data_IF_747822426836
#
_entry.id   IF_747822426836
#
_cell.length_a   1.000
_cell.length_b   1.000
_cell.length_c   1.000
_cell.angle_alpha   90.00
_cell.angle_beta   90.00
_cell.angle_gamma   90.00
#
_symmetry.space_group_name_H-M   'P 1'
#
loop_
_entity.id
_entity.type
_entity.pdbx_description
1 polymer ?
#
# COMPACT_ATOMS: atom_id res chain seq x y z
N UNK A 1 2.82 0.59 9.55
CA UNK A 1 2.42 1.38 8.09
C UNK A 1 3.20 1.81 7.55
N UNK A 2 2.51 2.17 6.22
CA UNK A 2 3.36 1.98 4.66
C UNK A 2 2.78 3.59 4.42
N UNK A 3 3.85 4.56 3.70
CA UNK A 3 3.49 5.68 3.51
C UNK A 3 3.73 5.33 1.74
N UNK A 4 2.63 5.64 0.85
CA UNK A 4 2.52 5.18 -0.51
C UNK A 4 2.55 6.54 -0.94
N UNK A 5 3.12 7.10 -2.47
CA UNK A 5 2.71 8.22 -3.61
C UNK A 5 2.08 7.41 -4.48
N UNK A 6 1.07 7.88 -4.50
CA UNK A 6 -0.09 7.74 -5.89
C UNK A 6 0.35 9.01 -6.86
N UNK A 7 0.23 8.67 -8.04
CA UNK A 7 0.53 10.01 -9.24
C UNK A 7 -0.80 9.59 -9.88
N UNK A 8 -0.85 10.59 -10.41
CA UNK A 8 -2.47 11.40 -11.26
C UNK A 8 -2.81 10.25 -12.29
N UNK A 9 -2.11 8.73 -12.25
CA UNK A 9 -2.51 7.75 -13.04
C UNK A 9 -3.44 6.77 -12.03
N UNK A 10 -3.11 6.87 -10.69
CA UNK A 10 -3.22 5.67 -9.58
C UNK A 10 -2.00 4.24 -9.80
N UNK A 11 -0.52 4.85 -10.36
CA UNK A 11 0.27 4.15 -9.96
C UNK A 11 0.84 4.79 -8.70
N UNK A 12 1.06 3.89 -8.43
CA UNK A 12 2.75 3.99 -7.27
C UNK A 12 4.01 4.29 -7.21
N UNK A 13 4.06 5.30 -7.04
CA UNK A 13 5.74 5.86 -7.56
C UNK A 13 6.82 5.55 -6.70
N UNK A 14 6.39 5.96 -5.32
CA UNK A 14 7.04 5.80 -4.46
C UNK A 14 6.27 4.82 -2.71
N UNK A 15 6.98 4.19 -2.40
CA UNK A 15 6.40 3.53 -1.61
C UNK A 15 7.20 2.60 -0.32
N UNK A 16 7.51 2.99 0.66
CA UNK A 16 8.34 3.67 1.99
C UNK A 16 7.94 3.47 3.36
N UNK A 17 8.16 2.49 4.25
CA UNK A 17 7.61 2.19 5.33
C UNK A 17 8.22 2.71 6.35
N UNK A 18 7.45 3.05 7.01
CA UNK A 18 7.78 4.04 8.32
C UNK A 18 7.51 3.45 9.59
N UNK A 19 6.58 2.05 9.36
CA UNK A 19 6.78 1.10 10.62
C UNK A 19 6.44 -0.61 10.48
N UNK A 20 7.46 -0.98 10.43
CA UNK A 20 7.68 -2.85 9.88
C UNK A 20 7.55 -3.44 11.20
N UNK A 21 7.26 -4.43 11.15
CA UNK A 21 7.51 -5.49 12.16
C UNK A 21 8.77 -6.19 11.98
N UNK A 22 8.78 -7.02 10.64
CA UNK A 22 10.05 -7.64 10.29
C UNK A 22 9.94 -6.67 9.05
N UNK A 23 11.34 -7.32 8.87
CA UNK A 23 11.74 -6.70 7.21
C UNK A 23 11.05 -7.90 5.78
N UNK A 24 10.64 -9.40 5.94
CA UNK A 24 9.82 -9.95 4.87
C UNK A 24 8.29 -9.45 5.01
N UNK A 25 7.89 -9.18 6.11
CA UNK A 25 6.36 -8.54 6.08
C UNK A 25 6.33 -7.17 5.26
N UNK A 26 7.64 -6.45 5.48
CA UNK A 26 7.36 -4.96 4.97
C UNK A 26 7.92 -5.15 3.49
N UNK A 27 8.62 -6.42 3.26
CA UNK A 27 9.19 -6.31 1.66
C UNK A 27 7.34 -6.77 0.93
N UNK A 28 6.90 -8.02 1.73
CA UNK A 28 5.35 -8.42 1.26
C UNK A 28 4.45 -7.12 1.31
N UNK A 29 4.25 -6.39 2.02
CA UNK A 29 3.37 -5.10 2.24
C UNK A 29 3.73 -4.30 0.91
N UNK A 30 5.08 -4.00 0.53
CA UNK A 30 5.80 -2.74 -0.42
C UNK A 30 5.07 -3.64 -1.61
N UNK A 31 5.03 -4.79 -1.88
CA UNK A 31 4.96 -6.00 -3.10
C UNK A 31 3.39 -5.81 -3.34
N UNK A 32 2.66 -5.89 -2.17
CA UNK A 32 1.34 -5.51 -2.59
C UNK A 32 0.85 -4.04 -2.69
N UNK A 33 1.14 -3.33 -2.50
CA UNK A 33 1.06 -1.74 -2.69
C UNK A 33 1.37 -1.63 -4.18
N UNK A 34 2.43 -2.17 -4.34
CA UNK A 34 2.84 -1.97 -5.71
C UNK A 34 2.18 -2.73 -6.57
N UNK A 35 2.00 -3.76 -6.20
CA UNK A 35 0.66 -4.50 -7.04
C UNK A 35 -0.78 -4.36 -7.27
N UNK A 36 -1.31 -3.12 -6.22
CA UNK A 36 -2.96 -2.94 -6.12
C UNK A 36 -2.90 -1.58 -7.03
N UNK A 37 -3.70 -1.58 -8.01
CA UNK A 37 -4.43 -0.02 -8.04
C UNK A 37 -4.98 0.49 -7.59
N UNK A 38 -4.79 1.89 -7.02
CA UNK A 38 -5.29 3.09 -6.11
C UNK A 38 -5.33 3.49 -7.29
N UNK A 39 -7.07 4.39 -6.54
CA UNK A 39 -7.61 5.70 -7.18
C UNK A 39 -6.28 7.01 -7.30
N UNK A 40 -6.26 7.93 -8.16
CA UNK A 40 -5.64 8.85 -7.70
C UNK A 40 -6.08 10.01 -6.83
N UNK A 41 -5.68 10.93 -6.39
CA UNK A 41 -6.33 11.99 -5.51
C UNK A 41 -6.49 12.67 -6.75
N UNK A 42 -7.62 13.00 -6.05
CA UNK A 42 -8.36 14.01 -6.95
C UNK A 42 -8.81 15.40 -6.41
N UNK A 43 -8.33 16.76 -7.12
CA UNK A 43 -8.21 18.39 -6.26
C UNK A 43 -9.03 18.85 -7.28
N UNK A 44 -10.25 19.31 -6.96
CA UNK A 44 -10.44 19.97 -7.97
C UNK A 44 -11.10 19.69 -9.61
N UNK A 45 -11.32 18.36 -9.58
CA UNK A 45 -11.79 17.59 -10.43
C UNK A 45 -9.51 17.54 -11.60
N UNK A 46 -8.59 17.83 -10.87
CA UNK A 46 -7.76 17.66 -11.37
C UNK A 46 -7.29 16.28 -10.99
N UNK A 47 -6.33 15.61 -11.49
CA UNK A 47 -5.77 13.93 -11.09
C UNK A 47 -4.35 15.04 -10.39
N UNK A 48 -4.24 14.86 -9.21
CA UNK A 48 -3.10 15.31 -8.48
C UNK A 48 -2.79 13.81 -7.04
N UNK A 49 -1.04 14.22 -7.79
CA UNK A 49 -0.45 13.21 -6.74
C UNK A 49 -0.70 13.17 -4.98
N UNK A 50 -1.30 11.69 -4.78
CA UNK A 50 -1.51 11.53 -3.47
C UNK A 50 -0.56 11.12 -2.33
N UNK A 51 -0.32 11.38 -1.30
CA UNK A 51 0.44 10.75 -0.40
C UNK A 51 -0.59 10.25 0.86
N UNK A 52 -0.69 8.92 1.05
CA UNK A 52 -1.36 8.40 1.89
C UNK A 52 -0.27 7.21 2.58
N UNK A 53 -1.08 7.14 3.37
CA UNK A 53 -0.20 6.37 4.97
C UNK A 53 -1.29 5.02 5.08
N UNK A 54 -0.89 3.64 4.82
CA UNK A 54 -2.12 2.35 4.87
C UNK A 54 -1.69 1.80 5.92
N UNK A 55 -2.09 1.55 6.96
CA UNK A 55 -2.02 0.92 7.73
C UNK A 55 -2.26 -0.90 7.39
N UNK A 56 -1.30 -1.02 7.40
CA UNK A 56 -1.06 -2.53 7.02
C UNK A 56 -1.31 -3.28 8.45
N UNK A 57 -2.43 -4.46 8.82
CA UNK A 57 -2.57 -5.02 9.74
C UNK A 57 -2.31 -6.33 9.06
N UNK A 58 -1.57 -7.20 9.89
CA UNK A 58 -0.84 -8.88 9.30
C UNK A 58 -1.92 -9.33 10.46
N UNK A 59 -2.62 -10.39 9.70
CA UNK A 59 -3.43 -11.13 11.33
C UNK A 59 -2.83 -12.70 10.51
N UNK A 60 -2.60 -13.07 11.21
CA UNK A 60 -2.45 -14.77 11.21
C UNK A 60 -3.73 -15.48 11.23
N UNK A 61 -4.29 -15.05 9.60
CA UNK A 61 -5.51 -16.26 9.12
C UNK A 61 -5.05 -17.56 9.47
N UNK A 62 -5.64 -18.20 11.10
CA UNK A 62 -5.05 -19.79 11.31
C UNK A 62 -5.42 -20.14 10.16
N UNK A 63 -4.81 -21.69 9.74
CA UNK A 63 -4.89 -21.71 8.35
C UNK A 63 -6.13 -22.70 8.25
N UNK A 64 -7.13 -22.41 8.30
CA UNK A 64 -8.37 -23.42 7.22
C UNK A 64 -7.63 -24.09 6.22
N UNK A 65 -7.32 -25.06 6.80
CA UNK A 65 -6.68 -26.83 6.07
C UNK A 65 -8.31 -26.91 4.88
N UNK A 66 -7.77 -26.26 3.85
CA UNK A 66 -8.57 -26.71 2.44
C UNK A 66 -8.11 -28.05 2.25
N UNK A 67 -9.11 -29.10 2.88
CA UNK A 67 -9.66 -30.30 2.17
C UNK A 67 -9.83 -30.29 0.90
#
# INVERSE_FOLDING_TARGET
FVKAVIDEVGNVVKAEVEKGANEELNAAAISAVKNTKFIPGEDKGEKVKAEVTIPIKFKLDDCKEKE
#
